data_IF_384555985435
#
_entry.id   IF_384555985435
#
_cell.length_a   1.000
_cell.length_b   1.000
_cell.length_c   1.000
_cell.angle_alpha   90.00
_cell.angle_beta   90.00
_cell.angle_gamma   90.00
#
_symmetry.space_group_name_H-M   'P 1'
#
loop_
_entity.id
_entity.type
_entity.pdbx_description
1 polymer ?
#
# COMPACT_ATOMS: atom_id res chain seq x y z
N UNK A 1 15.27 -33.15 -54.07
CA UNK A 1 14.66 -34.51 -53.01
C UNK A 1 14.18 -33.27 -52.16
N UNK A 2 13.28 -32.87 -52.22
CA UNK A 2 12.18 -32.13 -51.24
C UNK A 2 12.53 -31.35 -50.25
N UNK A 3 13.17 -30.17 -51.15
CA UNK A 3 14.72 -29.43 -50.76
C UNK A 3 14.13 -28.20 -50.13
N UNK A 4 12.83 -27.48 -49.27
CA UNK A 4 12.45 -26.77 -48.53
C UNK A 4 11.65 -27.06 -47.86
N UNK A 5 10.75 -26.79 -46.91
CA UNK A 5 9.74 -26.85 -46.62
C UNK A 5 8.75 -25.29 -46.01
N UNK A 6 7.56 -25.18 -46.31
CA UNK A 6 7.12 -23.78 -46.34
C UNK A 6 5.93 -23.83 -45.12
N UNK A 7 5.46 -23.20 -44.95
CA UNK A 7 4.59 -22.60 -43.73
C UNK A 7 3.69 -21.65 -44.21
N UNK A 8 2.25 -22.05 -44.42
CA UNK A 8 1.58 -20.16 -44.93
C UNK A 8 1.47 -18.99 -43.77
N UNK A 9 1.47 -19.99 -42.31
CA UNK A 9 1.53 -19.02 -41.48
C UNK A 9 -0.32 -18.82 -41.05
N UNK A 10 -1.01 -19.86 -42.01
CA UNK A 10 -2.69 -19.46 -41.77
C UNK A 10 -3.16 -20.80 -41.34
N UNK A 11 -2.25 -22.06 -41.45
CA UNK A 11 -2.73 -23.72 -40.96
C UNK A 11 -1.33 -23.98 -40.96
N UNK A 12 -1.25 -25.25 -39.61
CA UNK A 12 -0.16 -26.05 -39.33
C UNK A 12 0.19 -26.61 -40.00
N UNK A 13 -0.03 -26.48 -41.78
CA UNK A 13 0.31 -27.49 -42.84
C UNK A 13 1.54 -27.52 -43.47
N UNK A 14 2.24 -28.49 -43.24
CA UNK A 14 3.61 -28.55 -43.51
C UNK A 14 3.75 -29.06 -44.82
N UNK A 15 4.00 -27.84 -45.89
CA UNK A 15 4.04 -28.25 -47.50
C UNK A 15 6.00 -28.28 -48.15
N UNK A 16 5.66 -29.37 -48.71
CA UNK A 16 7.11 -29.41 -49.32
C UNK A 16 7.40 -29.21 -50.87
N UNK A 17 8.58 -27.95 -50.69
CA UNK A 17 8.73 -27.06 -51.59
C UNK A 17 9.83 -27.51 -52.39
N UNK A 18 9.67 -26.52 -53.49
CA UNK A 18 11.24 -26.20 -54.34
C UNK A 18 10.94 -24.36 -54.44
N UNK A 19 12.72 -24.28 -54.81
CA UNK A 19 12.67 -22.76 -54.37
C UNK A 19 13.22 -22.36 -55.94
N UNK A 20 12.94 -21.10 -56.22
CA UNK A 20 13.76 -20.43 -57.46
C UNK A 20 13.96 -18.99 -56.93
N UNK A 21 15.30 -18.78 -56.75
CA UNK A 21 16.10 -17.26 -56.75
C UNK A 21 16.18 -16.73 -57.56
N UNK A 22 15.28 -15.69 -57.74
CA UNK A 22 16.00 -14.90 -58.72
C UNK A 22 16.70 -13.43 -58.30
N UNK A 23 16.89 -12.37 -59.49
CA UNK A 23 17.30 -11.26 -58.52
C UNK A 23 16.41 -10.39 -57.78
N UNK A 24 15.58 -10.68 -57.82
CA UNK A 24 14.27 -9.48 -57.21
C UNK A 24 13.23 -10.68 -56.71
N UNK A 25 13.23 -11.64 -56.77
CA UNK A 25 11.74 -12.23 -55.86
C UNK A 25 12.72 -13.92 -54.97
N UNK A 26 12.25 -14.48 -54.37
CA UNK A 26 12.07 -15.86 -53.69
C UNK A 26 11.06 -16.50 -54.37
N UNK A 27 10.68 -17.46 -55.29
CA UNK A 27 9.73 -17.96 -55.92
C UNK A 27 9.52 -19.05 -55.05
N UNK A 28 8.28 -19.49 -54.78
CA UNK A 28 8.11 -21.07 -54.04
C UNK A 28 6.81 -21.63 -54.74
N UNK A 29 7.33 -23.45 -55.07
CA UNK A 29 6.32 -24.03 -55.56
C UNK A 29 5.81 -25.50 -54.98
N UNK A 30 4.87 -25.60 -55.07
CA UNK A 30 4.41 -27.27 -54.51
C UNK A 30 4.01 -27.77 -55.57
N UNK A 31 5.03 -29.09 -55.62
CA UNK A 31 4.39 -30.27 -56.61
C UNK A 31 4.85 -29.30 -58.41
N UNK A 32 5.70 -28.43 -58.57
CA UNK A 32 5.54 -27.87 -59.68
C UNK A 32 4.40 -26.09 -59.71
N UNK A 33 3.87 -26.10 -58.85
CA UNK A 33 2.80 -25.25 -59.10
C UNK A 33 3.12 -24.10 -58.44
N UNK A 34 3.13 -22.79 -58.84
CA UNK A 34 3.90 -21.87 -58.19
C UNK A 34 2.77 -21.28 -57.12
N UNK A 35 3.23 -21.43 -55.83
CA UNK A 35 1.92 -20.87 -54.63
C UNK A 35 2.25 -19.85 -53.96
N UNK A 36 3.81 -19.09 -53.87
CA UNK A 36 4.34 -17.79 -52.93
C UNK A 36 5.63 -17.17 -54.13
N UNK A 37 5.40 -15.61 -54.25
CA UNK A 37 6.73 -15.39 -54.45
C UNK A 37 6.88 -14.16 -53.06
N UNK A 38 8.02 -14.05 -52.61
CA UNK A 38 8.20 -13.12 -51.61
C UNK A 38 9.71 -12.22 -52.49
N UNK A 39 9.85 -11.13 -52.15
CA UNK A 39 10.74 -10.31 -52.72
C UNK A 39 11.91 -10.25 -51.86
N UNK A 40 13.29 -10.53 -52.41
CA UNK A 40 14.35 -10.80 -51.60
C UNK A 40 14.75 -9.65 -50.71
N UNK A 41 13.65 -8.32 -51.32
CA UNK A 41 14.59 -7.51 -50.55
C UNK A 41 13.49 -6.86 -49.07
N UNK A 42 12.51 -8.24 -48.97
CA UNK A 42 11.78 -8.39 -48.08
C UNK A 42 12.23 -9.64 -46.98
N UNK A 43 13.15 -10.70 -47.46
CA UNK A 43 13.64 -11.67 -46.89
C UNK A 43 14.01 -11.49 -46.10
N UNK A 44 14.02 -11.84 -44.41
CA UNK A 44 14.46 -12.25 -43.16
C UNK A 44 15.12 -13.13 -42.76
N UNK A 45 15.66 -13.44 -41.97
CA UNK A 45 16.29 -14.64 -40.94
C UNK A 45 15.44 -14.97 -39.82
N UNK A 46 15.33 -16.06 -39.16
CA UNK A 46 14.58 -16.42 -37.82
C UNK A 46 15.37 -17.22 -37.18
N UNK A 47 15.89 -17.83 -36.06
CA UNK A 47 16.26 -18.57 -35.46
C UNK A 47 15.94 -20.04 -35.74
N UNK A 48 17.06 -21.17 -35.99
CA UNK A 48 16.30 -22.07 -36.73
C UNK A 48 17.65 -23.03 -35.98
N UNK A 49 17.46 -25.05 -35.74
CA UNK A 49 18.29 -25.26 -35.47
C UNK A 49 19.75 -25.47 -36.61
N UNK A 50 21.12 -26.02 -35.97
CA UNK A 50 22.27 -25.84 -36.85
C UNK A 50 21.75 -26.98 -37.93
N UNK A 51 21.76 -26.76 -39.39
CA UNK A 51 21.93 -26.79 -40.68
C UNK A 51 20.42 -26.19 -40.91
N UNK A 52 19.85 -25.58 -40.82
CA UNK A 52 18.58 -25.04 -41.37
C UNK A 52 18.70 -23.62 -41.32
N UNK A 53 18.39 -22.95 -43.07
CA UNK A 53 17.87 -21.52 -42.82
C UNK A 53 16.69 -21.20 -42.84
N UNK A 54 16.03 -20.66 -41.71
CA UNK A 54 14.58 -20.23 -41.66
C UNK A 54 14.59 -18.78 -42.12
N UNK A 55 14.11 -18.47 -43.15
CA UNK A 55 13.42 -17.41 -43.61
C UNK A 55 12.32 -17.46 -43.34
N UNK A 56 11.60 -15.77 -43.36
CA UNK A 56 10.42 -15.27 -43.18
C UNK A 56 10.16 -13.85 -44.10
N UNK A 57 8.94 -13.74 -44.35
CA UNK A 57 8.79 -12.23 -45.67
C UNK A 57 8.08 -10.81 -44.50
N UNK A 58 9.23 -10.10 -44.55
CA UNK A 58 8.65 -8.59 -43.38
C UNK A 58 7.42 -8.75 -43.83
N UNK A 59 6.29 -7.63 -43.34
CA UNK A 59 5.04 -7.76 -43.68
C UNK A 59 4.27 -8.95 -44.10
N UNK A 60 4.74 -10.41 -43.56
CA UNK A 60 3.74 -11.06 -44.39
C UNK A 60 3.02 -12.00 -42.69
N UNK A 61 2.13 -13.12 -43.12
CA UNK A 61 1.56 -13.32 -41.60
C UNK A 61 3.09 -13.59 -40.87
N UNK A 62 2.71 -13.61 -39.41
CA UNK A 62 3.89 -13.70 -38.23
C UNK A 62 4.20 -14.76 -37.82
N UNK A 63 3.47 -16.04 -39.08
CA UNK A 63 3.93 -17.61 -38.76
C UNK A 63 4.12 -18.16 -39.60
N UNK A 64 3.75 -17.39 -41.14
CA UNK A 64 4.57 -17.65 -42.18
C UNK A 64 6.10 -17.34 -42.41
N UNK A 65 6.54 -19.07 -43.05
CA UNK A 65 8.18 -19.31 -42.54
C UNK A 65 8.80 -20.68 -43.84
N UNK A 66 9.79 -20.31 -44.07
CA UNK A 66 10.52 -21.35 -44.98
C UNK A 66 11.39 -21.85 -44.24
N UNK A 67 11.78 -22.81 -44.37
CA UNK A 67 12.82 -23.70 -43.92
C UNK A 67 14.00 -24.75 -44.63
N UNK A 68 14.63 -24.20 -45.36
CA UNK A 68 15.46 -24.67 -46.04
C UNK A 68 17.16 -25.35 -45.33
N UNK A 69 16.78 -26.58 -46.31
CA UNK A 69 18.10 -27.58 -45.77
C UNK A 69 19.27 -27.99 -46.62
N UNK A 70 18.86 -27.65 -48.28
CA UNK A 70 19.51 -27.82 -49.01
C UNK A 70 20.82 -26.83 -49.03
N UNK A 71 22.16 -26.90 -49.42
CA UNK A 71 22.88 -26.07 -49.30
C UNK A 71 23.15 -25.23 -50.51
N UNK A 72 23.07 -25.51 -51.35
CA UNK A 72 22.84 -24.77 -52.51
C UNK A 72 21.93 -23.82 -52.34
N UNK A 73 20.28 -24.26 -52.22
CA UNK A 73 19.38 -22.99 -52.27
C UNK A 73 19.54 -22.25 -50.78
N UNK A 74 20.47 -22.69 -49.83
CA UNK A 74 21.13 -21.43 -48.54
C UNK A 74 21.57 -20.95 -48.99
N UNK A 75 23.03 -21.32 -50.01
CA UNK A 75 24.11 -20.53 -50.64
C UNK A 75 23.02 -19.16 -51.56
N UNK A 76 22.08 -19.53 -52.25
CA UNK A 76 21.33 -18.93 -53.18
C UNK A 76 20.30 -17.81 -52.54
N UNK A 77 19.55 -18.10 -51.28
CA UNK A 77 19.25 -17.16 -50.48
C UNK A 77 20.19 -16.32 -49.74
N UNK A 78 21.35 -16.69 -49.13
CA UNK A 78 22.27 -15.75 -48.71
C UNK A 78 22.85 -14.71 -49.64
N UNK A 79 23.01 -15.41 -51.19
CA UNK A 79 23.84 -14.41 -52.05
C UNK A 79 23.12 -12.98 -52.48
N UNK A 80 21.28 -13.60 -52.34
CA UNK A 80 20.62 -12.82 -53.41
C UNK A 80 20.01 -11.93 -52.44
N UNK A 81 19.82 -12.60 -50.81
CA UNK A 81 18.68 -11.77 -50.07
C UNK A 81 19.49 -10.65 -48.95
N UNK A 82 20.17 -9.86 -49.70
CA UNK A 82 21.02 -8.86 -49.63
C UNK A 82 20.05 -8.40 -47.72
N UNK A 83 19.26 -8.06 -47.29
CA UNK A 83 18.64 -7.49 -46.28
C UNK A 83 18.70 -8.79 -45.18
N UNK A 84 19.29 -10.43 -45.25
CA UNK A 84 18.37 -11.36 -44.94
C UNK A 84 18.94 -11.57 -42.79
N UNK A 85 19.93 -10.55 -42.87
CA UNK A 85 20.49 -10.47 -41.37
C UNK A 85 20.01 -9.11 -40.91
N UNK A 86 19.27 -8.39 -41.68
CA UNK A 86 19.22 -6.71 -41.11
C UNK A 86 18.48 -7.10 -39.55
N UNK A 87 18.48 -6.22 -38.91
CA UNK A 87 17.52 -6.13 -37.51
C UNK A 87 15.97 -5.69 -37.90
N UNK A 88 15.14 -7.44 -37.44
CA UNK A 88 13.58 -6.86 -38.06
C UNK A 88 13.36 -5.51 -37.22
N UNK A 89 12.29 -4.78 -37.62
CA UNK A 89 12.01 -3.19 -37.18
C UNK A 89 11.41 -3.72 -35.72
N UNK A 90 12.00 -3.48 -34.50
CA UNK A 90 11.53 -3.35 -33.22
C UNK A 90 10.56 -2.81 -32.53
N UNK A 91 9.92 -1.85 -33.39
CA UNK A 91 9.03 -0.76 -32.74
C UNK A 91 7.68 -1.45 -32.60
N UNK A 92 7.03 -2.52 -32.68
CA UNK A 92 6.24 -3.30 -31.74
C UNK A 92 7.16 -3.50 -30.32
N UNK A 93 7.81 -3.90 -30.40
CA UNK A 93 8.38 -3.87 -29.21
C UNK A 93 8.12 -2.96 -28.30
N UNK A 94 8.89 -1.74 -28.71
CA UNK A 94 9.01 -0.15 -28.05
C UNK A 94 7.68 0.15 -27.81
N UNK A 95 6.72 -0.19 -28.32
CA UNK A 95 5.10 0.26 -28.16
C UNK A 95 4.78 -0.66 -27.08
N UNK A 96 4.94 -1.72 -26.71
CA UNK A 96 4.56 -2.98 -25.37
C UNK A 96 5.04 -1.86 -24.37
N UNK A 97 6.77 -1.94 -24.56
CA UNK A 97 7.38 -1.72 -23.26
C UNK A 97 6.50 -0.09 -22.97
N UNK A 98 6.80 0.74 -24.13
CA UNK A 98 6.26 2.02 -23.55
C UNK A 98 4.52 1.86 -22.73
N UNK A 99 3.71 1.27 -23.52
CA UNK A 99 2.38 1.19 -23.06
C UNK A 99 2.93 0.55 -21.59
N UNK A 100 3.14 -0.28 -21.14
CA UNK A 100 3.67 -1.15 -19.96
C UNK A 100 3.67 -0.16 -18.75
N UNK A 101 4.98 0.90 -19.39
CA UNK A 101 5.45 1.47 -19.03
C UNK A 101 4.66 2.46 -18.31
N UNK A 102 4.07 3.01 -19.47
CA UNK A 102 3.15 4.10 -18.80
C UNK A 102 1.87 3.57 -18.30
N UNK A 103 1.10 2.80 -18.17
CA UNK A 103 0.59 1.47 -17.49
C UNK A 103 0.92 1.98 -15.95
N UNK A 104 2.12 1.61 -15.53
CA UNK A 104 2.66 1.74 -14.57
C UNK A 104 2.39 3.04 -13.68
N UNK A 105 3.28 4.24 -14.45
CA UNK A 105 3.23 5.29 -14.04
C UNK A 105 1.90 6.03 -13.94
N UNK A 106 0.74 5.59 -14.50
CA UNK A 106 -0.92 5.83 -14.57
C UNK A 106 -1.29 5.67 -12.86
N UNK A 107 -0.70 3.77 -12.87
CA UNK A 107 -1.45 3.35 -10.95
C UNK A 107 -0.95 3.83 -10.10
N UNK A 108 0.39 4.53 -10.75
CA UNK A 108 1.44 5.02 -9.33
C UNK A 108 0.96 6.43 -9.27
N UNK A 109 0.42 7.09 -10.19
CA UNK A 109 0.36 8.24 -9.88
C UNK A 109 -1.91 8.28 -9.71
N UNK A 110 -2.11 7.69 -9.73
CA UNK A 110 -3.21 6.89 -9.41
C UNK A 110 -3.46 7.06 -7.81
N UNK A 111 -2.42 5.71 -7.51
CA UNK A 111 -2.66 5.70 -5.60
C UNK A 111 -1.81 6.33 -4.79
N UNK A 112 -0.90 7.47 -5.77
CA UNK A 112 0.01 8.39 -4.90
C UNK A 112 -0.84 9.47 -5.09
N UNK A 113 -2.08 10.31 -5.59
CA UNK A 113 -2.69 11.40 -5.98
C UNK A 113 -4.12 11.49 -5.88
N UNK A 114 -4.35 10.74 -6.98
CA UNK A 114 -5.96 10.77 -7.15
C UNK A 114 -7.07 9.91 -5.82
N UNK A 115 -6.36 8.53 -5.22
CA UNK A 115 -6.97 7.99 -4.62
C UNK A 115 -6.96 9.41 -3.72
N UNK A 116 -5.98 9.68 -2.86
CA UNK A 116 -5.87 10.42 -0.99
C UNK A 116 -6.67 11.45 -1.82
N UNK A 117 -6.64 12.41 -2.69
CA UNK A 117 -7.73 12.90 -3.09
C UNK A 117 -8.98 13.29 -3.34
N UNK A 118 -9.47 11.90 -3.92
CA UNK A 118 -10.52 11.23 -3.62
C UNK A 118 -11.37 11.09 -2.10
N UNK A 119 -10.52 10.49 -1.52
CA UNK A 119 -11.00 10.08 0.00
C UNK A 119 -10.80 11.27 0.89
N UNK A 120 -10.01 12.29 0.81
CA UNK A 120 -10.14 13.48 1.53
C UNK A 120 -11.60 13.92 1.07
N UNK A 121 -12.07 14.52 -0.36
CA UNK A 121 -13.49 15.09 -1.16
C UNK A 121 -14.31 14.40 -0.35
N UNK A 122 -14.44 12.98 -0.51
CA UNK A 122 -15.52 11.83 -0.04
C UNK A 122 -15.73 12.02 1.65
N UNK A 123 -14.82 11.50 2.37
CA UNK A 123 -14.70 11.84 3.57
C UNK A 123 -15.98 12.79 4.35
N UNK A 124 -15.80 13.91 3.99
CA UNK A 124 -17.22 14.90 4.20
C UNK A 124 -18.79 14.57 3.97
N UNK A 125 -18.61 13.83 2.90
CA UNK A 125 -20.07 13.56 2.11
C UNK A 125 -20.58 12.13 3.11
N UNK A 126 -19.56 11.34 3.79
CA UNK A 126 -20.03 10.61 4.75
C UNK A 126 -20.94 10.85 5.70
N UNK A 127 -22.21 10.61 5.91
CA UNK A 127 -22.84 10.65 7.13
C UNK A 127 -22.46 10.15 8.51
N UNK A 128 -22.25 10.29 10.08
CA UNK A 128 -21.56 10.28 10.95
C UNK A 128 -22.14 8.73 11.31
N UNK A 129 -23.34 8.42 10.97
CA UNK A 129 -24.15 7.44 11.44
C UNK A 129 -23.33 6.29 10.73
N UNK A 130 -23.33 6.32 9.07
CA UNK A 130 -22.36 5.19 8.36
C UNK A 130 -20.68 4.92 8.87
N UNK A 131 -20.31 6.48 9.38
CA UNK A 131 -18.77 5.82 9.84
C UNK A 131 -19.01 5.06 10.88
N UNK A 132 -19.99 5.35 12.12
CA UNK A 132 -19.94 4.42 12.79
C UNK A 132 -20.41 3.15 13.29
N UNK A 133 -21.12 2.73 11.56
CA UNK A 133 -21.13 1.52 11.43
C UNK A 133 -19.62 0.55 10.80
N UNK A 134 -19.25 1.60 10.09
CA UNK A 134 -17.70 1.03 9.85
C UNK A 134 -17.19 1.10 11.11
N UNK A 135 -16.91 1.72 11.91
CA UNK A 135 -16.12 1.57 13.15
C UNK A 135 -16.84 0.34 13.73
N UNK A 136 -17.79 0.35 14.21
CA UNK A 136 -18.35 -1.17 14.48
C UNK A 136 -18.08 -2.34 13.98
N UNK A 137 -17.86 -2.06 12.78
CA UNK A 137 -17.20 -3.27 12.18
C UNK A 137 -16.03 -3.72 12.20
N UNK A 138 -14.93 -2.57 11.80
CA UNK A 138 -13.82 -2.67 12.34
C UNK A 138 -13.69 -3.08 13.80
N UNK A 139 -14.04 -2.67 14.77
CA UNK A 139 -13.91 -2.91 16.12
C UNK A 139 -13.77 -4.23 16.44
N UNK A 140 -14.96 -5.54 15.83
CA UNK A 140 -14.62 -6.80 16.00
C UNK A 140 -13.14 -7.20 15.61
N UNK A 141 -12.81 -6.61 14.74
CA UNK A 141 -11.66 -7.12 13.93
C UNK A 141 -10.23 -6.89 14.70
N UNK A 142 -10.45 -5.22 15.13
CA UNK A 142 -9.67 -4.58 16.23
C UNK A 142 -8.99 -5.67 17.31
N UNK A 143 -10.17 -6.04 17.95
CA UNK A 143 -10.00 -6.84 19.10
C UNK A 143 -9.54 -7.97 18.69
N UNK A 144 -10.02 -9.00 17.49
CA UNK A 144 -9.31 -10.16 17.07
C UNK A 144 -8.12 -9.95 17.06
N UNK A 145 -7.38 -9.17 16.43
CA UNK A 145 -6.08 -9.12 15.86
C UNK A 145 -5.10 -9.15 17.15
N UNK A 146 -5.58 -7.85 18.02
CA UNK A 146 -5.05 -8.23 19.33
C UNK A 146 -5.49 -8.81 20.24
N UNK A 147 -5.96 -9.81 20.43
CA UNK A 147 -6.92 -10.71 21.55
C UNK A 147 -6.67 -10.18 22.35
N UNK A 148 -7.22 -8.81 23.01
CA UNK A 148 -7.20 -8.27 24.24
C UNK A 148 -8.36 -8.38 24.62
N UNK A 149 -8.72 -8.31 25.98
CA UNK A 149 -9.88 -7.87 26.46
C UNK A 149 -10.01 -6.43 26.74
N UNK A 150 -11.34 -6.01 26.70
CA UNK A 150 -10.88 -4.73 27.48
C UNK A 150 -11.08 -4.65 29.19
N UNK A 151 -10.01 -3.93 29.78
CA UNK A 151 -9.95 -3.51 30.81
C UNK A 151 -11.44 -3.03 31.12
N UNK A 152 -11.62 -3.11 32.51
CA UNK A 152 -13.44 -2.76 32.48
C UNK A 152 -13.19 -2.41 34.32
N UNK A 153 -12.42 -2.33 34.75
CA UNK A 153 -11.60 -1.86 36.52
C UNK A 153 -12.43 -0.78 37.18
N UNK A 154 -14.13 -0.70 37.57
CA UNK A 154 -14.98 0.68 38.00
C UNK A 154 -14.18 1.46 38.23
N UNK A 155 -13.28 1.64 38.97
CA UNK A 155 -12.20 3.02 39.38
C UNK A 155 -11.43 3.77 38.47
N UNK A 156 -10.92 2.58 37.34
CA UNK A 156 -9.96 2.94 36.54
C UNK A 156 -10.77 3.25 35.53
N UNK A 157 -11.68 2.56 34.88
CA UNK A 157 -12.67 3.45 33.81
C UNK A 157 -13.14 4.50 34.16
N UNK A 158 -14.08 4.79 35.42
CA UNK A 158 -14.60 5.82 35.78
C UNK A 158 -13.40 6.83 36.10
N UNK A 159 -12.04 6.91 36.31
CA UNK A 159 -10.74 8.24 36.09
C UNK A 159 -10.57 8.12 34.29
N UNK A 160 -10.67 7.08 33.42
CA UNK A 160 -10.14 7.58 32.17
C UNK A 160 -11.42 8.32 31.40
N UNK A 161 -12.64 8.28 32.11
CA UNK A 161 -14.04 8.90 31.49
C UNK A 161 -13.92 10.08 31.51
N UNK A 162 -13.56 10.32 33.10
CA UNK A 162 -12.81 11.79 33.67
C UNK A 162 -11.75 12.85 32.84
N UNK A 163 -10.69 11.95 32.73
CA UNK A 163 -10.16 12.40 31.69
C UNK A 163 -10.38 12.56 30.00
N UNK A 164 -11.29 11.86 29.21
CA UNK A 164 -12.02 11.80 28.52
C UNK A 164 -12.89 13.07 28.07
N UNK A 165 -13.66 13.27 29.48
CA UNK A 165 -14.77 14.05 29.17
C UNK A 165 -14.15 15.84 29.75
N UNK A 166 -12.73 15.71 30.23
CA UNK A 166 -12.20 16.88 30.10
C UNK A 166 -11.60 17.51 28.72
N UNK A 167 -11.21 16.14 28.19
CA UNK A 167 -10.62 16.69 26.93
C UNK A 167 -11.26 17.35 25.97
N UNK A 168 -12.53 16.79 25.84
CA UNK A 168 -13.77 16.97 24.77
C UNK A 168 -14.35 17.88 24.89
N UNK A 169 -14.55 18.21 26.34
CA UNK A 169 -15.17 20.06 26.91
C UNK A 169 -14.14 20.92 26.35
N UNK A 170 -12.88 20.71 26.21
CA UNK A 170 -12.13 21.85 26.52
C UNK A 170 -12.08 22.52 24.77
N UNK A 171 -12.69 21.17 24.21
CA UNK A 171 -12.30 21.72 22.69
C UNK A 171 -13.75 21.73 22.00
N UNK A 172 -15.39 21.15 23.04
CA UNK A 172 -16.48 21.79 22.62
C UNK A 172 -17.24 19.90 21.78
N UNK A 173 -16.37 19.42 21.67
CA UNK A 173 -16.61 18.02 21.20
C UNK A 173 -18.03 17.50 21.24
N UNK A 174 -18.77 17.56 20.69
CA UNK A 174 -20.32 16.93 20.93
C UNK A 174 -20.62 15.64 20.32
N UNK A 175 -19.67 15.20 19.90
CA UNK A 175 -19.34 13.48 19.20
C UNK A 175 -19.34 12.91 20.52
N UNK A 176 -19.88 11.38 20.42
CA UNK A 176 -19.82 10.51 21.17
C UNK A 176 -18.53 10.09 21.30
N UNK A 177 -17.43 10.04 21.94
CA UNK A 177 -16.66 9.31 21.67
C UNK A 177 -16.71 8.07 23.37
N UNK A 178 -16.07 6.90 22.53
CA UNK A 178 -16.30 5.83 23.18
C UNK A 178 -14.52 5.13 23.69
N UNK A 179 -14.14 5.22 24.87
CA UNK A 179 -12.75 5.21 24.86
C UNK A 179 -12.43 3.98 25.63
N UNK A 180 -11.41 3.24 25.63
CA UNK A 180 -11.54 1.73 26.43
C UNK A 180 -9.86 1.66 26.33
N UNK A 181 -9.68 0.89 27.19
CA UNK A 181 -8.31 0.06 27.70
C UNK A 181 -8.58 -1.17 26.81
N UNK A 182 -7.04 -1.27 26.31
CA UNK A 182 -6.94 -3.15 25.78
C UNK A 182 -6.26 -3.32 26.04
N UNK A 183 -5.88 -5.29 27.11
CA UNK A 183 -5.06 -5.69 27.39
C UNK A 183 -3.77 -5.92 26.37
N UNK A 184 -2.76 -5.38 26.73
CA UNK A 184 -1.97 -5.89 25.21
C UNK A 184 -0.85 -5.97 25.62
N UNK A 185 0.03 -6.18 24.87
CA UNK A 185 2.08 -5.96 25.53
C UNK A 185 2.30 -4.90 24.48
N UNK A 186 2.02 -4.43 23.59
CA UNK A 186 2.33 -3.35 22.46
C UNK A 186 1.96 -1.58 22.86
N UNK A 187 3.01 -1.43 23.42
CA UNK A 187 2.69 0.08 23.64
C UNK A 187 1.93 0.81 22.39
N UNK A 188 0.84 0.76 22.36
CA UNK A 188 -0.28 1.47 21.40
C UNK A 188 -1.47 2.37 21.76
N UNK A 189 -1.71 2.97 20.75
CA UNK A 189 -3.36 3.46 20.89
C UNK A 189 -3.66 3.70 19.43
N UNK A 190 -4.87 3.41 19.64
CA UNK A 190 -6.04 3.74 17.96
C UNK A 190 -7.00 4.92 18.18
N UNK A 191 -7.44 5.13 17.01
CA UNK A 191 -8.47 5.77 17.11
C UNK A 191 -9.12 5.00 15.75
N UNK A 192 -10.45 4.53 15.99
CA UNK A 192 -11.76 3.97 15.06
C UNK A 192 -12.38 5.03 14.45
N UNK A 193 -12.77 5.12 13.34
CA UNK A 193 -13.95 5.49 12.48
C UNK A 193 -15.25 5.16 13.36
N UNK A 194 -15.74 6.71 13.85
CA UNK A 194 -16.95 6.91 14.16
C UNK A 194 -16.82 7.11 15.67
N UNK A 195 -15.44 7.18 16.30
CA UNK A 195 -15.12 7.63 17.62
C UNK A 195 -14.83 6.60 19.09
N UNK A 196 -14.26 5.18 18.31
CA UNK A 196 -14.19 4.60 19.21
C UNK A 196 -12.59 5.06 19.21
N UNK A 197 -11.96 5.11 20.55
CA UNK A 197 -10.83 4.91 20.75
C UNK A 197 -9.63 3.79 21.49
N UNK A 198 -8.53 3.30 21.51
CA UNK A 198 -8.29 2.12 22.33
C UNK A 198 -6.99 2.82 22.36
N UNK A 199 -6.54 2.62 24.13
CA UNK A 199 -5.48 2.78 24.42
C UNK A 199 -4.79 1.51 25.29
N UNK A 200 -3.75 0.96 25.06
CA UNK A 200 -3.26 -0.41 24.87
C UNK A 200 -2.62 -0.68 26.81
N UNK A 201 -2.67 -1.20 27.22
CA UNK A 201 -2.27 -1.84 28.50
C UNK A 201 -1.02 -1.12 28.52
N UNK A 202 0.01 -1.67 27.14
CA UNK A 202 1.63 -1.39 27.65
C UNK A 202 1.94 -0.04 27.46
N UNK A 203 0.96 0.97 26.37
CA UNK A 203 1.33 2.08 26.30
C UNK A 203 1.18 3.05 28.03
N UNK A 204 -0.10 2.73 28.43
CA UNK A 204 -0.32 3.50 29.92
C UNK A 204 0.69 3.15 31.08
N UNK A 205 1.03 1.37 30.85
CA UNK A 205 1.89 1.06 31.82
C UNK A 205 3.47 2.39 31.69
N UNK A 206 3.61 2.33 30.20
CA UNK A 206 4.80 3.13 30.38
C UNK A 206 4.88 4.62 30.44
N UNK A 207 3.38 5.41 30.55
CA UNK A 207 2.95 6.57 31.34
C UNK A 207 3.55 6.66 32.34
N UNK A 208 4.30 7.95 32.88
CA UNK A 208 4.49 8.09 34.11
C UNK A 208 3.52 9.34 35.00
N UNK A 209 2.42 10.30 34.21
CA UNK A 209 1.66 10.78 34.44
C UNK A 209 0.87 11.22 33.52
N UNK A 210 -0.49 11.62 34.08
CA UNK A 210 -1.62 11.78 33.72
C UNK A 210 -1.90 12.48 32.57
N UNK A 211 -0.54 13.32 32.29
CA UNK A 211 -0.37 14.80 30.99
C UNK A 211 0.26 13.77 29.90
N UNK A 212 1.13 12.87 30.21
CA UNK A 212 1.71 11.67 28.96
C UNK A 212 0.73 11.28 28.13
N UNK A 213 -0.34 10.69 29.57
CA UNK A 213 -1.35 9.88 28.53
C UNK A 213 -2.26 10.75 27.84
N UNK A 214 -2.62 11.86 28.56
CA UNK A 214 -3.29 12.74 28.40
C UNK A 214 -3.28 13.90 26.77
N UNK A 215 -2.07 13.68 26.74
CA UNK A 215 -1.53 14.14 25.57
C UNK A 215 -1.93 12.92 23.96
N UNK A 216 -1.41 12.00 24.94
CA UNK A 216 -1.52 10.98 23.47
C UNK A 216 -3.10 10.48 23.36
N UNK A 217 -3.87 10.61 24.03
CA UNK A 217 -5.31 10.65 24.36
C UNK A 217 -6.28 11.77 23.29
N UNK A 218 -5.26 13.07 23.44
CA UNK A 218 -6.06 14.27 22.71
C UNK A 218 -5.63 14.10 21.01
N UNK A 219 -4.46 13.49 20.98
CA UNK A 219 -3.46 13.29 19.58
C UNK A 219 -4.57 12.30 18.60
N UNK A 220 -5.08 11.64 19.42
CA UNK A 220 -5.90 10.11 19.12
C UNK A 220 -7.12 10.88 18.64
N UNK A 221 -8.13 11.70 19.79
CA UNK A 221 -9.44 12.47 19.35
C UNK A 221 -8.52 13.53 17.94
N UNK A 222 -8.24 13.85 18.40
CA UNK A 222 -7.76 15.03 16.68
C UNK A 222 -7.86 13.83 15.75
N UNK A 223 -7.86 12.25 15.39
CA UNK A 223 -7.67 12.11 14.46
C UNK A 223 -8.90 11.25 14.10
N UNK A 224 -9.46 11.48 14.98
CA UNK A 224 -11.02 11.24 14.96
C UNK A 224 -11.92 12.38 14.47
N UNK A 225 -11.66 13.44 14.95
CA UNK A 225 -12.54 14.83 14.69
C UNK A 225 -11.92 15.00 13.44
N UNK A 226 -10.83 14.76 12.61
CA UNK A 226 -10.38 14.82 11.43
C UNK A 226 -10.71 14.44 10.46
N UNK A 227 -11.59 12.77 10.78
CA UNK A 227 -11.65 11.34 10.39
C UNK A 227 -11.02 11.16 9.60
N UNK A 228 -9.96 11.02 10.21
CA UNK A 228 -8.46 10.39 9.58
C UNK A 228 -8.57 8.82 9.56
N UNK A 229 -9.42 8.06 10.19
CA UNK A 229 -9.69 6.82 10.27
C UNK A 229 -10.54 6.55 9.10
N UNK A 230 -11.33 6.97 8.82
CA UNK A 230 -12.48 7.07 7.87
C UNK A 230 -11.58 7.22 6.26
N UNK A 231 -11.02 8.64 6.37
CA UNK A 231 -9.87 8.66 5.11
C UNK A 231 -9.15 7.75 4.58
N UNK A 232 -8.58 7.03 5.70
CA UNK A 232 -7.37 5.69 5.60
C UNK A 232 -8.39 4.60 4.89
N UNK A 233 -9.57 4.05 5.04
CA UNK A 233 -10.40 3.34 5.27
C UNK A 233 -10.93 3.33 3.54
N UNK A 234 -11.44 4.17 2.99
CA UNK A 234 -11.57 5.16 2.02
C UNK A 234 -10.33 4.95 1.01
N UNK A 235 -9.35 5.60 1.42
CA UNK A 235 -8.56 4.52 0.28
C UNK A 235 -7.75 3.49 0.01
N UNK A 236 -7.55 2.85 1.47
CA UNK A 236 -7.59 1.21 1.29
C UNK A 236 -8.14 0.73 0.54
N UNK A 237 -9.61 1.17 0.18
CA UNK A 237 -11.07 0.57 -0.31
C UNK A 237 -10.68 0.69 -2.11
N UNK A 238 -9.86 2.07 -2.40
CA UNK A 238 -9.72 2.38 -3.87
C UNK A 238 -8.47 1.67 -3.85
N UNK A 239 -7.68 1.48 -3.15
CA UNK A 239 -6.20 0.27 -3.84
C UNK A 239 -6.67 -0.99 -3.56
N UNK A 240 -7.59 -1.36 -2.74
CA UNK A 240 -7.78 -2.84 -2.80
C UNK A 240 -9.05 -3.52 -4.17
N UNK A 241 -9.39 -2.18 -4.57
CA UNK A 241 -10.12 -2.71 -5.52
C UNK A 241 -9.31 -2.68 -7.30
N UNK A 242 -8.67 -1.28 -7.26
CA UNK A 242 -7.25 -1.67 -8.15
C UNK A 242 -6.07 -3.21 -8.53
N UNK A 243 -5.59 -3.24 -7.13
CA UNK A 243 -5.36 -4.42 -7.03
C UNK A 243 -6.43 -5.76 -7.50
N UNK A 244 -7.66 -5.66 -6.95
CA UNK A 244 -8.25 -6.84 -7.54
C UNK A 244 -8.62 -6.68 -8.84
N UNK A 245 -8.66 -5.30 -9.90
CA UNK A 245 -9.08 -5.18 -11.17
C UNK A 245 -7.58 -5.85 -11.92
N UNK A 246 -6.44 -5.45 -11.11
CA UNK A 246 -5.08 -6.17 -11.75
C UNK A 246 -5.17 -7.70 -11.63
N UNK A 247 -5.22 -8.07 -10.38
CA UNK A 247 -5.41 -9.80 -10.23
C UNK A 247 -6.02 -10.12 -10.11
N UNK A 248 -7.26 -10.05 -9.93
CA UNK A 248 -8.70 -10.96 -10.29
C UNK A 248 -9.13 -11.46 -9.06
N UNK A 249 -8.65 -11.08 -7.94
CA UNK A 249 -9.44 -11.32 -6.38
C UNK A 249 -10.36 -10.32 -5.82
N UNK A 250 -11.69 -10.63 -5.55
CA UNK A 250 -12.71 -9.92 -4.97
C UNK A 250 -13.52 -10.36 -4.28
N UNK A 251 -13.70 -10.68 -3.73
CA UNK A 251 -14.30 -11.78 -2.26
C UNK A 251 -14.89 -10.79 -1.11
N UNK A 252 -16.09 -10.46 -0.53
CA UNK A 252 -16.04 -8.84 0.36
C UNK A 252 -16.16 -9.47 1.85
N UNK A 253 -15.65 -10.81 2.03
CA UNK A 253 -14.87 -10.77 4.18
C UNK A 253 -13.78 -10.46 3.52
N UNK A 254 -12.78 -11.24 2.86
CA UNK A 254 -11.35 -10.72 3.18
C UNK A 254 -11.22 -9.30 3.13
N UNK A 255 -11.66 -8.49 2.19
CA UNK A 255 -12.05 -6.53 2.08
C UNK A 255 -11.79 -6.97 3.08
N UNK A 256 -12.87 -6.33 4.04
CA UNK A 256 -12.80 -6.17 5.65
C UNK A 256 -11.68 -6.33 6.83
N UNK A 257 -11.64 -7.34 6.36
CA UNK A 257 -10.17 -8.19 7.03
C UNK A 257 -9.05 -7.25 6.94
N UNK A 258 -8.73 -6.77 5.35
CA UNK A 258 -7.24 -6.02 4.83
C UNK A 258 -7.85 -4.86 5.29
N UNK A 259 -8.71 -4.31 4.82
CA UNK A 259 -9.15 -2.90 5.64
C UNK A 259 -8.70 -2.57 7.01
N UNK A 260 -9.61 -3.53 8.05
CA UNK A 260 -8.87 -3.61 9.54
C UNK A 260 -7.44 -3.41 9.96
N UNK A 261 -6.87 -4.43 9.14
CA UNK A 261 -5.11 -4.53 8.87
C UNK A 261 -4.62 -3.11 8.34
N UNK A 262 -5.03 -2.70 7.30
CA UNK A 262 -4.66 -1.76 6.66
C UNK A 262 -4.68 -0.27 7.56
N UNK A 263 -5.90 0.09 8.21
CA UNK A 263 -5.94 1.12 9.42
C UNK A 263 -5.09 1.10 10.59
N UNK A 264 -4.81 -0.59 10.98
CA UNK A 264 -4.49 -0.33 12.17
C UNK A 264 -2.76 -0.61 11.75
N UNK A 265 -2.00 -1.10 10.31
CA UNK A 265 -0.77 -1.29 10.54
C UNK A 265 -0.08 0.29 9.54
N UNK A 266 -0.90 0.78 8.54
CA UNK A 266 -0.44 1.86 7.54
C UNK A 266 -0.25 3.42 9.01
N UNK A 267 1.07 4.18 8.24
CA UNK A 267 1.13 5.01 9.02
C UNK A 267 0.20 6.17 8.56
N UNK A 268 0.20 7.53 9.24
CA UNK A 268 -0.86 8.51 8.98
C UNK A 268 -0.03 9.41 7.97
N UNK A 269 -0.95 10.19 7.32
CA UNK A 269 -0.04 11.07 6.72
C UNK A 269 0.65 12.10 7.58
N UNK A 270 1.73 12.90 7.00
CA UNK A 270 2.76 14.18 7.68
C UNK A 270 1.32 15.54 7.88
N UNK A 271 0.57 15.21 7.21
CA UNK A 271 -0.36 16.73 7.45
C UNK A 271 -1.42 16.21 8.43
N UNK A 272 -2.02 15.10 8.60
CA UNK A 272 -2.99 14.45 9.38
C UNK A 272 -2.25 14.28 11.01
N UNK A 273 -0.80 14.04 11.06
CA UNK A 273 0.14 13.81 12.44
C UNK A 273 0.12 15.44 12.59
N UNK A 274 0.37 16.15 12.09
CA UNK A 274 0.99 17.65 12.35
C UNK A 274 -0.93 18.36 12.71
N UNK A 275 -1.91 17.63 11.86
CA UNK A 275 -3.20 18.62 12.52
C UNK A 275 -3.74 17.42 13.66
N UNK A 276 -3.04 16.67 14.40
CA UNK A 276 -3.44 15.68 14.95
C UNK A 276 -2.94 16.27 16.44
N UNK A 277 -1.30 16.56 16.44
CA UNK A 277 -0.55 17.16 17.55
C UNK A 277 -1.11 18.91 17.50
N UNK A 278 -1.42 19.17 16.30
CA UNK A 278 -1.66 20.56 16.84
C UNK A 278 -3.45 20.57 17.58
N UNK A 279 -4.43 19.78 17.37
CA UNK A 279 -5.06 19.74 17.66
C UNK A 279 -5.03 19.33 19.34
N UNK A 280 -3.97 18.36 19.69
CA UNK A 280 -3.59 17.79 20.79
C UNK A 280 -3.06 18.82 21.75
N UNK A 281 -2.15 19.69 21.26
CA UNK A 281 -1.52 20.94 21.70
C UNK A 281 -2.36 21.89 22.38
N UNK A 282 -3.48 22.12 21.41
CA UNK A 282 -4.75 23.03 22.03
C UNK A 282 -5.14 23.33 23.05
N UNK A 283 -5.97 21.66 22.71
CA UNK A 283 -6.43 20.83 23.73
C UNK A 283 -5.94 20.81 25.19
N UNK A 284 -4.96 20.50 25.50
CA UNK A 284 -4.16 20.81 26.51
C UNK A 284 -3.37 22.13 27.17
N UNK A 285 -2.98 23.40 26.36
CA UNK A 285 -2.93 24.57 26.63
C UNK A 285 -4.26 25.00 26.76
N UNK A 286 -5.43 25.04 26.41
CA UNK A 286 -6.88 25.06 26.88
C UNK A 286 -7.22 24.41 27.97
N UNK A 287 -6.64 23.63 28.51
CA UNK A 287 -6.24 23.04 30.16
C UNK A 287 -6.12 23.55 31.21
N UNK A 288 -4.77 24.17 30.54
CA UNK A 288 -3.63 24.50 31.20
C UNK A 288 -2.96 23.66 31.77
N UNK A 289 -2.54 22.79 30.87
CA UNK A 289 -1.25 21.84 31.01
C UNK A 289 -0.26 21.57 29.65
N UNK A 290 0.57 21.29 29.68
CA UNK A 290 1.66 21.15 28.75
C UNK A 290 1.21 19.59 27.74
N UNK A 291 1.75 20.44 26.35
CA UNK A 291 1.59 19.00 25.58
C UNK A 291 2.71 17.95 25.58
N UNK A 292 4.17 18.76 25.63
CA UNK A 292 5.21 17.69 25.38
C UNK A 292 5.49 17.01 26.11
N UNK A 293 4.98 16.63 27.33
CA UNK A 293 4.88 15.33 28.27
C UNK A 293 4.80 14.37 27.15
N UNK A 294 3.41 14.19 26.33
CA UNK A 294 3.10 13.61 25.28
C UNK A 294 4.81 12.91 24.53
N UNK A 295 5.29 13.81 24.41
CA UNK A 295 6.83 13.31 23.53
C UNK A 295 7.96 12.64 24.30
N UNK A 296 7.92 13.09 25.48
CA UNK A 296 8.85 11.74 26.61
C UNK A 296 8.24 10.72 26.55
N UNK A 297 7.08 10.51 26.70
CA UNK A 297 6.58 8.79 26.65
C UNK A 297 6.72 8.32 25.09
N UNK A 298 6.48 8.75 24.13
CA UNK A 298 6.94 8.44 22.66
C UNK A 298 8.30 8.35 22.98
N UNK A 299 9.53 9.01 23.08
CA UNK A 299 10.47 8.43 23.68
C UNK A 299 10.99 7.20 24.45
N UNK A 300 10.75 7.55 25.07
CA UNK A 300 10.41 6.49 26.21
C UNK A 300 10.15 4.99 25.26
N UNK A 301 9.49 4.86 24.72
CA UNK A 301 8.75 3.58 24.26
C UNK A 301 9.69 3.40 23.29
N UNK A 302 10.25 4.59 22.26
CA UNK A 302 11.34 3.81 21.33
C UNK A 302 12.67 3.71 22.37
N UNK A 303 12.95 4.56 23.09
CA UNK A 303 13.82 3.89 23.91
C UNK A 303 13.55 2.23 24.46
N UNK A 304 12.62 2.24 25.18
CA UNK A 304 12.58 0.62 25.95
C UNK A 304 12.07 -0.68 25.18
N UNK A 305 12.20 -0.61 23.48
CA UNK A 305 12.29 -1.59 22.30
C UNK A 305 13.79 -1.79 21.79
N UNK A 306 14.40 -0.60 21.81
CA UNK A 306 16.03 -0.72 21.36
C UNK A 306 16.33 -1.52 22.91
N UNK A 307 16.36 -1.42 23.74
CA UNK A 307 17.04 -2.03 24.85
C UNK A 307 16.65 -3.39 25.17
N UNK A 308 15.62 -4.10 24.95
CA UNK A 308 14.71 -5.50 24.75
C UNK A 308 15.70 -6.06 23.67
N UNK A 309 16.41 -5.35 23.07
CA UNK A 309 16.94 -5.99 21.46
C UNK A 309 18.37 -6.26 22.02
N UNK A 310 18.43 -7.83 22.49
CA UNK A 310 19.72 -8.14 23.25
C UNK A 310 20.45 -8.34 21.76
N UNK A 311 21.85 -8.36 22.42
CA UNK A 311 23.04 -8.78 22.03
C UNK A 311 23.29 -9.54 20.73
N UNK A 312 22.62 -10.50 20.39
CA UNK A 312 22.45 -11.47 19.25
C UNK A 312 22.02 -11.81 17.68
N UNK A 313 21.08 -10.70 17.84
CA UNK A 313 20.23 -10.48 16.52
C UNK A 313 20.24 -8.52 16.16
N UNK A 314 21.06 -8.85 15.45
CA UNK A 314 21.33 -7.35 15.21
C UNK A 314 20.43 -6.83 13.77
N UNK A 315 19.74 -7.93 13.69
CA UNK A 315 18.64 -7.62 12.42
C UNK A 315 17.13 -7.27 12.28
N UNK A 316 16.57 -7.30 13.73
CA UNK A 316 15.47 -6.34 13.77
C UNK A 316 15.08 -5.17 14.65
N UNK A 317 15.51 -4.17 14.04
CA UNK A 317 15.24 -2.46 14.63
C UNK A 317 13.61 -2.59 14.37
N UNK A 318 12.30 -3.31 15.25
CA UNK A 318 11.76 -3.26 15.61
C UNK A 318 11.09 -1.70 16.40
N UNK A 319 10.40 -1.01 14.84
CA UNK A 319 9.68 0.48 15.20
C UNK A 319 8.97 -0.05 16.21
N UNK A 320 8.68 0.90 17.71
CA UNK A 320 7.19 0.45 18.67
C UNK A 320 6.20 0.57 17.43
N UNK A 321 4.91 -0.02 17.87
CA UNK A 321 3.83 -0.13 17.17
C UNK A 321 2.78 1.02 16.60
N UNK A 322 3.35 2.07 17.85
CA UNK A 322 2.63 3.21 18.05
C UNK A 322 3.42 4.47 16.95
N UNK A 323 4.82 4.06 17.22
CA UNK A 323 5.82 5.09 16.54
C UNK A 323 6.06 4.65 14.56
N UNK A 324 5.36 2.95 14.80
CA UNK A 324 4.82 2.83 13.08
C UNK A 324 3.68 3.05 12.46
N UNK A 325 2.51 3.66 13.55
CA UNK A 325 1.44 4.55 12.31
C UNK A 325 1.58 5.38 12.89
N UNK A 326 2.03 5.87 13.69
CA UNK A 326 2.18 7.60 14.50
C UNK A 326 4.14 7.54 14.02
N UNK A 327 4.75 8.59 13.05
CA UNK A 327 6.21 8.48 13.21
C UNK A 327 6.52 10.00 13.82
N UNK A 328 7.18 10.04 15.18
CA UNK A 328 7.56 11.48 15.36
C UNK A 328 8.70 11.71 15.03
N UNK A 329 8.84 12.97 14.16
CA UNK A 329 10.06 14.00 14.01
C UNK A 329 10.59 14.92 14.64
N UNK A 330 11.85 15.27 14.22
CA UNK A 330 12.31 16.36 15.40
C UNK A 330 11.37 17.50 15.06
N UNK A 331 10.68 17.76 13.69
CA UNK A 331 10.00 19.28 13.70
C UNK A 331 8.22 19.16 14.51
N UNK A 332 7.68 17.39 14.82
CA UNK A 332 6.55 17.95 15.36
C UNK A 332 6.47 17.52 16.92
N UNK A 333 8.29 17.16 17.47
CA UNK A 333 8.72 16.74 18.40
C UNK A 333 8.85 18.72 19.23
N UNK A 334 9.53 19.61 18.53
CA UNK A 334 9.57 21.10 18.00
C UNK A 334 8.60 22.08 18.49
N UNK A 335 7.21 21.39 17.79
CA UNK A 335 6.37 22.39 17.31
C UNK A 335 5.15 21.63 19.01
N UNK A 336 5.52 20.61 19.42
CA UNK A 336 4.47 20.58 21.06
C UNK A 336 5.88 20.91 21.75
N UNK A 337 6.73 21.21 21.86
CA UNK A 337 7.31 22.27 23.15
C UNK A 337 7.16 23.34 23.21
N UNK A 338 6.60 24.09 22.04
CA UNK A 338 6.20 25.21 22.02
C UNK A 338 4.47 25.36 22.38
N UNK A 339 4.24 24.31 22.58
CA UNK A 339 2.42 24.06 22.92
C UNK A 339 2.82 24.20 24.67
N UNK A 340 2.88 25.02 25.45
CA UNK A 340 2.96 25.53 26.95
C UNK A 340 2.19 26.59 27.45
N UNK A 341 1.01 26.26 28.35
CA UNK A 341 0.37 26.68 28.52
C UNK A 341 1.39 28.55 29.66
N UNK A 342 0.54 29.33 29.65
CA UNK A 342 0.99 30.73 30.27
C UNK A 342 0.91 30.62 31.73
N UNK A 343 0.22 29.80 32.12
CA UNK A 343 0.41 29.39 33.74
C UNK A 343 -0.42 27.80 33.66
N UNK A 344 0.74 27.02 34.90
CA UNK A 344 0.25 25.62 35.19
C UNK A 344 -1.47 25.45 35.58
N UNK A 345 -2.06 24.99 34.93
CA UNK A 345 -3.79 24.44 35.93
C UNK A 345 -3.45 23.37 36.41
N UNK A 346 -4.74 22.87 37.40
CA UNK A 346 -4.62 21.76 37.83
C UNK A 346 -4.71 20.30 37.21
N UNK A 347 -4.11 19.41 38.33
CA UNK A 347 -4.08 18.25 37.18
C UNK A 347 -4.95 17.70 36.67
N UNK A 348 -4.99 17.09 35.54
CA UNK A 348 -6.05 16.73 34.49
C UNK A 348 -7.00 15.27 35.81
N UNK A 349 -6.01 14.30 36.80
CA UNK A 349 -6.84 13.64 37.34
C UNK A 349 -5.99 14.10 38.62
N UNK A 350 -7.15 13.23 40.17
CA UNK A 350 -6.00 13.40 41.47
C UNK A 350 -5.23 11.74 41.39
N UNK A 351 -4.30 12.06 42.23
CA UNK A 351 -3.24 10.57 42.38
C UNK A 351 -3.98 9.44 42.59
N UNK A 352 -5.45 9.16 43.32
CA UNK A 352 -6.14 8.39 43.26
C UNK A 352 -6.92 7.26 42.06
N UNK A 353 -7.56 8.47 41.05
CA UNK A 353 -7.87 8.68 39.98
C UNK A 353 -6.51 8.27 39.03
N UNK A 354 -5.61 8.34 39.11
CA UNK A 354 -4.08 8.32 38.15
C UNK A 354 -3.31 7.05 38.77
N UNK A 355 -3.84 6.36 39.77
CA UNK A 355 -3.72 5.15 40.54
C UNK A 355 -4.44 3.72 40.08
N UNK A 356 -6.17 4.22 40.28
CA UNK A 356 -6.92 3.40 39.55
C UNK A 356 -6.90 3.24 37.86
N UNK A 357 -6.92 4.26 37.22
CA UNK A 357 -6.50 3.84 35.65
C UNK A 357 -4.71 3.01 35.80
N UNK A 358 -4.05 3.58 36.29
CA UNK A 358 -3.23 2.82 35.84
C UNK A 358 -3.45 1.27 36.36
N UNK A 359 -4.21 0.77 37.02
CA UNK A 359 -4.37 -0.80 37.71
C UNK A 359 -5.95 -0.75 36.83
N UNK A 360 -6.49 -0.22 35.50
CA UNK A 360 -7.54 -0.35 35.03
C UNK A 360 -7.76 -2.06 34.95
N UNK A 361 -6.53 -2.93 34.15
CA UNK A 361 -6.12 -4.00 33.83
C UNK A 361 -6.54 -5.53 34.55
N UNK A 362 -5.64 -4.92 35.95
CA UNK A 362 -5.23 -5.53 37.13
C UNK A 362 -6.83 -6.16 37.71
N UNK A 363 -8.44 -5.48 37.74
CA UNK A 363 -9.05 -5.96 38.28
C UNK A 363 -10.14 -7.04 37.35
N UNK A 364 -10.28 -7.20 36.07
CA UNK A 364 -10.89 -7.57 35.01
C UNK A 364 -11.19 -8.76 34.43
#
# INVERSE_FOLDING_TARGET
MMDAVFYDGVSARRRDVTLTVTASSLDIHEGGEWIASWPVADVRRKDAPDGVVRVTREGGPDLARLDVTDPTDQAAIRLHCHRLDAPEHKERTGRIVFWSAATAVSIILCVLFLIPLLAQTLTPLVPVEYERRIGKAVDNQVRAIFRGKVCDAPEGTAALRVLTDRLSKAEGIEASLDVAVLESRIPNAIALPGGRIYIFQALLDQAESADELAGVLAHEIGHVVNRDGLRKLIQSSGTSYLFGLLFGDVTGGGAIVLASRYLVDSAYSRDAEAAADDFAGRTMVALARPAYPMALLLKRIEKDEDDEGGEGERNKRAIPAFLSTHPITDQRLKALEKQVPSQPGEPLLSQGQWRALKEICKTS
#
